data_IF_322275676898
#
_entry.id   IF_322275676898
#
_cell.length_a   1.000
_cell.length_b   1.000
_cell.length_c   1.000
_cell.angle_alpha   90.00
_cell.angle_beta   90.00
_cell.angle_gamma   90.00
#
_symmetry.space_group_name_H-M   'P 1'
#
loop_
_entity.id
_entity.type
_entity.pdbx_description
1 polymer ?
#
# COMPACT_ATOMS: atom_id res chain seq x y z
N UNK A 1 0.14 -21.35 12.26
CA UNK A 1 1.13 -20.58 11.79
C UNK A 1 1.26 -19.64 12.14
N UNK A 2 2.00 -18.93 12.79
CA UNK A 2 2.78 -17.30 13.14
C UNK A 2 2.91 -16.68 11.76
N UNK A 3 2.17 -15.80 11.40
CA UNK A 3 2.82 -14.54 10.89
C UNK A 3 3.64 -13.79 11.38
N UNK A 4 4.43 -13.13 11.21
CA UNK A 4 5.50 -12.09 11.19
C UNK A 4 6.14 -11.57 10.71
N UNK A 5 6.38 -9.74 11.32
CA UNK A 5 6.84 -8.63 9.75
C UNK A 5 8.53 -9.09 10.05
N UNK A 6 8.77 -8.77 8.41
CA UNK A 6 9.78 -9.09 8.26
C UNK A 6 10.63 -8.01 7.48
N UNK A 7 9.99 -7.40 7.56
CA UNK A 7 10.75 -6.22 7.38
C UNK A 7 9.21 -4.89 6.76
N UNK A 8 9.89 -3.56 6.83
CA UNK A 8 9.37 -2.92 7.12
C UNK A 8 10.06 -1.14 6.27
N UNK A 9 9.14 -0.22 5.94
CA UNK A 9 9.83 0.93 5.53
C UNK A 9 8.64 1.74 5.92
N UNK A 10 8.95 3.13 6.07
CA UNK A 10 8.15 4.43 6.08
C UNK A 10 8.84 5.72 5.25
N UNK A 11 7.73 6.63 4.65
CA UNK A 11 8.34 7.80 3.87
C UNK A 11 8.52 8.73 5.35
N UNK A 12 8.96 9.91 5.32
CA UNK A 12 9.20 10.57 6.34
C UNK A 12 7.84 11.76 5.98
N UNK A 13 7.04 12.01 6.96
CA UNK A 13 5.67 12.53 7.51
C UNK A 13 6.13 14.26 6.44
N UNK A 14 5.14 14.21 5.58
CA UNK A 14 5.52 15.73 5.41
C UNK A 14 4.42 16.04 4.23
N UNK A 15 4.55 16.98 3.04
CA UNK A 15 4.02 17.48 1.89
C UNK A 15 4.06 16.46 1.13
N UNK A 16 4.87 15.80 0.53
CA UNK A 16 6.43 15.32 -0.77
C UNK A 16 5.38 15.90 -2.05
N UNK A 17 5.98 16.87 -2.09
CA UNK A 17 5.57 17.85 -2.97
C UNK A 17 5.72 17.66 -4.75
N UNK A 18 6.91 16.74 -4.69
CA UNK A 18 6.95 16.13 -5.80
C UNK A 18 6.55 14.20 -6.13
N UNK A 19 5.74 13.74 -5.12
CA UNK A 19 5.64 12.78 -5.34
C UNK A 19 3.93 12.50 -5.59
N UNK A 20 3.79 11.15 -6.14
CA UNK A 20 2.60 10.91 -6.34
C UNK A 20 2.14 9.69 -5.47
N UNK A 21 0.91 9.05 -5.57
CA UNK A 21 0.51 7.91 -5.14
C UNK A 21 1.40 6.50 -5.53
N UNK A 22 1.93 6.91 -7.34
CA UNK A 22 2.22 5.94 -7.45
C UNK A 22 3.85 5.81 -6.92
N UNK A 23 4.86 6.93 -6.74
CA UNK A 23 6.15 7.09 -6.25
C UNK A 23 6.11 6.78 -4.96
N UNK A 24 4.83 6.99 -4.26
CA UNK A 24 5.26 7.01 -2.70
C UNK A 24 5.14 5.18 -2.32
N UNK A 25 4.03 4.42 -3.23
CA UNK A 25 4.24 3.19 -3.32
C UNK A 25 5.31 2.50 -3.53
N UNK A 26 5.88 2.60 -4.44
CA UNK A 26 7.40 2.48 -4.65
C UNK A 26 8.29 2.46 -4.45
N UNK A 27 8.41 3.58 -3.66
CA UNK A 27 10.01 3.57 -2.20
C UNK A 27 9.48 2.96 -0.99
N UNK A 28 8.04 2.60 -0.83
CA UNK A 28 8.29 1.82 0.49
C UNK A 28 8.34 0.44 -0.02
N UNK A 29 7.74 0.30 -1.03
CA UNK A 29 7.53 -1.21 -1.76
C UNK A 29 9.22 -1.68 -1.60
N UNK A 30 9.80 -1.00 -2.17
CA UNK A 30 11.77 -1.25 -2.64
C UNK A 30 11.98 -1.85 -1.03
N UNK A 31 12.14 -0.56 -0.54
CA UNK A 31 12.79 -0.44 0.66
C UNK A 31 12.41 -1.33 1.97
N UNK A 32 11.00 -1.95 1.97
CA UNK A 32 10.68 -2.85 2.55
C UNK A 32 10.91 -3.89 2.19
N UNK A 33 11.06 -4.43 0.85
CA UNK A 33 11.55 -5.99 0.74
C UNK A 33 12.72 -5.31 0.80
N UNK A 34 13.85 -4.41 0.82
CA UNK A 34 15.31 -4.88 1.36
C UNK A 34 15.45 -4.94 2.78
N UNK A 35 14.45 -4.74 3.30
CA UNK A 35 14.81 -4.63 4.91
C UNK A 35 14.42 -6.16 5.21
N UNK A 36 13.51 -6.89 4.21
CA UNK A 36 13.19 -8.19 4.66
C UNK A 36 14.30 -9.17 3.99
N UNK A 37 15.04 -8.54 3.28
CA UNK A 37 16.17 -9.32 2.49
C UNK A 37 15.04 -10.57 1.41
N UNK A 38 13.77 -9.73 1.13
CA UNK A 38 13.28 -10.31 0.39
C UNK A 38 13.11 -10.06 -1.33
N UNK A 39 12.96 -10.91 -2.09
CA UNK A 39 13.10 -10.13 -3.86
C UNK A 39 11.42 -10.38 -3.94
N UNK A 40 11.25 -9.42 -4.97
CA UNK A 40 10.21 -8.79 -5.58
C UNK A 40 9.11 -10.40 -5.76
N UNK A 41 10.42 -11.19 -6.44
CA UNK A 41 9.66 -12.52 -7.25
C UNK A 41 9.04 -13.71 -6.38
N UNK A 42 9.51 -13.15 -4.53
CA UNK A 42 9.09 -14.26 -3.73
C UNK A 42 7.87 -13.57 -3.42
N UNK A 43 7.38 -12.15 -3.38
CA UNK A 43 6.34 -11.77 -2.62
C UNK A 43 5.08 -12.59 -3.80
N UNK A 44 4.02 -13.41 -2.61
CA UNK A 44 3.25 -14.07 -3.29
C UNK A 44 1.47 -13.58 -3.61
N UNK A 45 1.33 -11.92 -3.12
CA UNK A 45 0.05 -11.56 -3.18
C UNK A 45 0.59 -9.59 -2.10
N UNK A 46 -0.26 -9.08 -2.80
CA UNK A 46 -0.17 -7.33 -2.36
C UNK A 46 -1.38 -7.01 -2.15
N UNK A 47 -0.99 -6.13 -0.73
CA UNK A 47 -2.59 -5.52 0.12
C UNK A 47 -2.09 -3.84 0.46
N UNK A 48 -3.14 -3.36 -0.78
CA UNK A 48 -3.04 -1.55 -0.66
C UNK A 48 -4.26 -1.15 0.13
N UNK A 49 -3.23 -0.81 1.64
CA UNK A 49 -4.54 0.36 2.13
C UNK A 49 -4.30 1.87 1.55
N UNK A 50 -5.78 2.12 0.69
CA UNK A 50 -5.49 3.53 0.37
C UNK A 50 -7.46 3.48 0.81
N UNK A 51 -7.74 4.76 1.43
CA UNK A 51 -9.01 5.00 1.72
C UNK A 51 -9.46 5.73 0.82
N UNK A 52 -9.61 7.13 0.21
CA UNK A 52 -10.37 7.94 -0.63
C UNK A 52 -9.28 8.44 -2.10
N UNK A 53 -10.10 7.83 -3.41
CA UNK A 53 -9.68 8.47 -4.36
C UNK A 53 -9.82 9.79 -4.65
N UNK A 54 -10.39 10.66 -4.00
CA UNK A 54 -10.78 12.28 -3.86
C UNK A 54 -9.65 13.01 -3.76
N UNK A 55 -8.89 12.40 -3.14
CA UNK A 55 -7.37 13.11 -2.30
C UNK A 55 -6.91 12.92 -4.33
N UNK A 56 -6.70 12.08 -4.44
CA UNK A 56 -5.41 11.93 -6.00
C UNK A 56 -6.15 10.91 -6.78
N UNK A 57 -5.99 11.98 -8.13
CA UNK A 57 -7.25 11.13 -9.23
C UNK A 57 -6.33 9.55 -9.43
N UNK A 58 -6.50 8.50 -8.63
CA UNK A 58 -5.86 7.25 -9.22
C UNK A 58 -7.03 5.91 -8.25
N UNK A 59 -7.65 5.56 -9.45
CA UNK A 59 -8.45 4.67 -8.82
C UNK A 59 -8.29 3.43 -8.78
N UNK A 60 -6.82 2.85 -9.14
CA UNK A 60 -6.34 1.98 -9.24
C UNK A 60 -4.99 1.15 -8.30
N UNK A 61 -5.37 1.83 -6.99
CA UNK A 61 -3.49 1.95 -6.62
C UNK A 61 -3.20 0.66 -5.94
N UNK A 62 -3.82 -0.57 -6.14
CA UNK A 62 -3.52 -1.52 -5.75
C UNK A 62 -2.56 -2.18 -6.82
N UNK A 63 -2.31 -2.11 -8.46
CA UNK A 63 -1.61 -2.53 -9.22
C UNK A 63 -0.61 -1.65 -9.41
N UNK A 64 -0.39 -0.49 -8.84
CA UNK A 64 0.47 0.85 -9.16
C UNK A 64 2.02 0.31 -8.21
N UNK A 65 2.10 -0.98 -7.52
CA UNK A 65 3.47 -1.76 -7.13
C UNK A 65 4.22 -2.12 -8.35
N UNK A 66 3.46 -2.95 -9.69
CA UNK A 66 3.71 -3.23 -10.82
C UNK A 66 4.84 -2.59 -11.20
N UNK A 67 4.63 -1.22 -11.34
CA UNK A 67 5.04 0.01 -12.21
C UNK A 67 7.11 -0.34 -11.30
N UNK A 68 7.02 -0.60 -10.33
CA UNK A 68 8.44 -0.50 -10.28
C UNK A 68 9.15 -1.83 -9.84
N UNK A 69 8.36 -3.20 -9.95
CA UNK A 69 9.38 -4.29 -10.54
C UNK A 69 8.24 -5.39 -11.67
N UNK A 70 8.73 -5.77 -12.07
CA UNK A 70 7.78 -6.65 -13.80
C UNK A 70 7.64 -7.80 -12.93
N UNK A 71 8.82 -8.10 -11.85
CA UNK A 71 8.55 -9.56 -10.88
C UNK A 71 7.26 -9.75 -10.26
N UNK A 72 6.14 -8.28 -10.17
CA UNK A 72 5.24 -8.04 -9.33
C UNK A 72 4.53 -8.84 -10.57
N UNK A 73 4.23 -8.07 -11.78
CA UNK A 73 3.82 -9.07 -13.10
C UNK A 73 2.49 -10.62 -12.01
N UNK A 74 1.30 -10.52 -12.53
CA UNK A 74 0.57 -11.71 -12.07
C UNK A 74 0.67 -12.37 -10.69
N UNK A 75 0.57 -11.14 -9.73
CA UNK A 75 0.68 -11.46 -8.27
C UNK A 75 -0.68 -10.74 -8.12
N UNK A 76 -1.77 -11.34 -7.18
CA UNK A 76 -2.66 -10.65 -6.66
C UNK A 76 -2.58 -9.67 -6.02
N UNK A 77 -3.05 -8.65 -6.37
CA UNK A 77 -3.18 -7.67 -5.61
C UNK A 77 -4.46 -6.47 -5.48
N UNK A 78 -4.92 -6.32 -4.08
CA UNK A 78 -5.81 -5.90 -3.70
C UNK A 78 -6.05 -4.47 -2.94
N UNK A 79 -7.11 -3.53 -3.37
CA UNK A 79 -7.05 -2.57 -2.08
C UNK A 79 -7.73 -3.02 -1.40
N UNK A 80 -7.66 -2.16 -0.01
CA UNK A 80 -8.67 -2.40 1.20
C UNK A 80 -8.51 -0.97 1.92
N UNK A 81 -10.19 -0.67 1.82
CA UNK A 81 -10.39 0.54 2.43
C UNK A 81 -11.39 -0.11 4.03
N UNK A 82 -10.83 1.12 4.53
CA UNK A 82 -11.45 1.05 6.17
C UNK A 82 -11.35 2.60 6.92
N UNK A 83 -11.49 3.84 5.77
CA UNK A 83 -11.24 5.16 6.14
C UNK A 83 -10.19 4.96 7.07
N UNK A 84 -9.84 5.77 8.16
CA UNK A 84 -8.92 5.93 9.07
C UNK A 84 -8.01 4.60 9.66
N UNK A 85 -8.58 3.68 9.36
CA UNK A 85 -7.65 2.46 9.58
C UNK A 85 -7.70 1.41 8.61
N UNK A 86 -7.91 2.26 7.24
CA UNK A 86 -7.20 1.32 5.80
C UNK A 86 -6.09 0.67 5.89
N UNK A 87 -4.73 1.13 6.45
CA UNK A 87 -3.61 0.59 6.44
C UNK A 87 -3.81 -0.92 7.14
N UNK A 88 -4.47 -0.25 8.64
CA UNK A 88 -4.13 -1.55 9.72
C UNK A 88 -5.55 -2.99 9.32
N UNK A 89 -6.55 -2.60 8.72
CA UNK A 89 -7.45 -3.43 7.81
C UNK A 89 -6.46 -4.00 6.49
N UNK A 90 -5.44 -3.65 5.77
CA UNK A 90 -4.46 -4.13 4.91
C UNK A 90 -3.84 -4.99 5.76
N UNK A 91 -2.95 -5.05 6.74
CA UNK A 91 -2.31 -5.93 7.29
C UNK A 91 -3.05 -7.18 7.78
N UNK A 92 -4.44 -6.63 7.83
CA UNK A 92 -5.50 -7.66 8.34
C UNK A 92 -5.72 -8.51 7.79
N UNK A 93 -5.66 -8.89 6.16
CA UNK A 93 -5.53 -8.91 5.23
C UNK A 93 -4.71 -10.17 5.05
N UNK A 94 -3.36 -9.02 4.71
CA UNK A 94 -2.23 -10.67 5.04
C UNK A 94 -1.91 -11.46 5.36
N UNK A 95 -2.25 -10.89 7.03
CA UNK A 95 -2.27 -12.23 8.23
C UNK A 95 -3.27 -12.80 8.07
N UNK A 96 -4.36 -13.23 7.00
CA UNK A 96 -5.16 -14.43 6.62
C UNK A 96 -5.03 -14.86 5.81
N UNK A 97 -4.19 -14.31 4.75
CA UNK A 97 -3.18 -14.94 3.76
C UNK A 97 -2.26 -15.95 4.08
N UNK A 98 -1.34 -15.47 5.24
CA UNK A 98 -0.47 -16.16 5.79
C UNK A 98 -1.29 -17.64 6.72
N UNK A 99 -2.12 -16.91 7.29
CA UNK A 99 -2.77 -17.89 8.23
C UNK A 99 -3.76 -19.04 7.44
N UNK A 100 -4.09 -18.95 6.40
CA UNK A 100 -5.32 -19.55 5.45
C UNK A 100 -3.73 -20.51 4.08
N UNK A 101 -2.82 -19.98 4.87
CA UNK A 101 -1.32 -20.74 3.64
C UNK A 101 -1.64 -20.96 2.08
N UNK A 102 -1.74 -19.58 1.99
CA UNK A 102 -2.51 -19.21 0.61
C UNK A 102 -1.10 -18.42 0.15
N UNK A 103 -0.47 -17.84 0.60
CA UNK A 103 0.69 -16.87 0.74
C UNK A 103 2.10 -17.14 1.81
N UNK A 104 2.93 -17.31 1.23
CA UNK A 104 4.54 -16.67 2.27
C UNK A 104 4.49 -15.71 2.75
N UNK A 105 4.87 -14.97 1.60
CA UNK A 105 5.56 -13.27 1.33
C UNK A 105 4.26 -12.65 1.12
N UNK A 106 3.73 -11.87 2.20
CA UNK A 106 2.84 -10.65 1.45
C UNK A 106 3.30 -8.90 1.73
N UNK A 107 3.05 -8.26 0.63
CA UNK A 107 3.53 -7.56 0.97
C UNK A 107 2.54 -6.51 1.15
N UNK A 108 2.03 -5.48 2.48
CA UNK A 108 1.35 -4.78 2.92
C UNK A 108 1.54 -3.58 2.65
N UNK A 109 1.02 -2.44 1.83
CA UNK A 109 1.16 -0.85 1.67
C UNK A 109 0.10 -0.14 2.27
N UNK A 110 0.34 0.44 3.23
CA UNK A 110 -0.53 2.11 3.16
C UNK A 110 -0.14 3.11 2.50
N UNK A 111 -1.05 3.99 2.05
CA UNK A 111 -0.73 5.22 0.89
C UNK A 111 -1.73 6.20 1.07
N UNK A 112 -1.45 7.20 1.33
CA UNK A 112 -2.53 8.67 1.07
C UNK A 112 -1.97 9.55 0.60
N UNK A 113 -2.11 9.81 -0.01
CA UNK A 113 -1.74 12.02 -0.50
C UNK A 113 -2.71 12.62 -0.62
N UNK A 114 -3.47 13.30 0.58
CA UNK A 114 -4.46 13.74 1.03
C UNK A 114 -3.31 15.73 0.48
N UNK A 115 -2.20 15.82 0.30
CA UNK A 115 -1.76 16.84 -0.03
C UNK A 115 -1.68 17.49 -1.08
N UNK A 116 -2.48 16.71 -1.83
CA UNK A 116 -2.51 16.69 -3.68
C UNK A 116 -3.48 18.24 -3.85
N UNK A 117 -4.46 18.12 -2.91
CA UNK A 117 -5.03 19.07 -3.20
C UNK A 117 -5.36 20.06 -1.64
N UNK A 118 -6.05 21.26 -1.74
CA UNK A 118 -6.54 22.26 -1.34
C UNK A 118 -6.75 21.63 0.51
N UNK A 119 -6.57 22.27 1.70
CA UNK A 119 -7.29 22.03 2.78
C UNK A 119 -8.92 22.06 2.76
N UNK A 120 -9.51 23.12 2.01
CA UNK A 120 -10.98 23.00 1.85
C UNK A 120 -11.52 21.88 1.32
N UNK A 121 -10.80 21.49 0.26
CA UNK A 121 -11.18 20.69 -0.62
C UNK A 121 -11.26 19.19 -0.13
N UNK A 122 -9.79 19.31 0.91
CA UNK A 122 -9.72 17.56 1.39
C UNK A 122 -10.80 17.59 2.74
N UNK A 123 -11.53 19.09 3.20
CA UNK A 123 -12.71 18.78 4.13
C UNK A 123 -14.12 18.33 3.72
N UNK A 124 -14.36 18.77 2.34
CA UNK A 124 -15.34 18.65 1.41
C UNK A 124 -14.89 16.50 1.07
N UNK A 125 -13.86 16.58 0.50
CA UNK A 125 -14.07 14.98 0.40
C UNK A 125 -13.98 13.99 1.80
N UNK A 126 -13.77 14.66 2.98
CA UNK A 126 -14.34 13.60 4.41
C UNK A 126 -15.30 13.39 4.15
N UNK A 127 -16.62 15.06 3.94
CA UNK A 127 -17.38 14.59 4.32
C UNK A 127 -18.03 13.69 3.79
N UNK A 128 -17.57 13.58 2.28
CA UNK A 128 -18.50 13.17 1.04
C UNK A 128 -18.51 11.18 1.41
N UNK A 129 -17.56 11.03 2.11
CA UNK A 129 -16.78 9.38 2.92
C UNK A 129 -17.45 8.87 3.48
#
# INVERSE_FOLDING_TARGET
MTACIVGWSHTPFGKHENDDVESLIGQVAVQALEDAGVGPDEVDEIFVGHFNEGFSRQAFPSSLALQFDDQFRFKPATRVENACASGSAAVYQGLKSIAAKQARFVLVIGVEKMTAIGGKEIGDVLLKA
#
